data_IF_327899531751
#
_entry.id   IF_327899531751
#
_cell.length_a   1.000
_cell.length_b   1.000
_cell.length_c   1.000
_cell.angle_alpha   90.00
_cell.angle_beta   90.00
_cell.angle_gamma   90.00
#
_symmetry.space_group_name_H-M   'P 1'
#
loop_
_entity.id
_entity.type
_entity.pdbx_description
1 polymer ?
#
# COMPACT_ATOMS: atom_id res chain seq x y z
N UNK A 1 -8.77 -21.73 0.86
CA UNK A 1 -8.05 -22.38 -0.38
C UNK A 1 -7.50 -21.50 -0.91
N UNK A 2 -6.30 -21.81 -1.74
CA UNK A 2 -5.87 -20.86 -2.61
C UNK A 2 -6.64 -21.07 -4.00
N UNK A 3 -6.82 -19.63 -4.65
CA UNK A 3 -8.25 -19.20 -5.51
C UNK A 3 -7.34 -19.87 -6.60
N UNK A 4 -6.11 -20.10 -7.09
CA UNK A 4 -5.90 -20.56 -8.60
C UNK A 4 -6.34 -22.23 -8.06
N UNK A 5 -6.20 -23.10 -6.61
CA UNK A 5 -6.68 -24.29 -6.15
C UNK A 5 -8.13 -24.61 -6.29
N UNK A 6 -8.66 -23.73 -6.15
CA UNK A 6 -10.30 -23.44 -5.99
C UNK A 6 -10.68 -23.37 -7.66
N UNK A 7 -10.12 -22.62 -8.66
CA UNK A 7 -10.56 -22.35 -9.78
C UNK A 7 -10.25 -23.71 -10.75
N UNK A 8 -9.00 -24.81 -10.56
CA UNK A 8 -8.65 -25.65 -11.11
C UNK A 8 -9.74 -26.80 -10.98
N UNK A 9 -10.03 -26.89 -8.90
CA UNK A 9 -10.67 -28.02 -8.78
C UNK A 9 -12.50 -28.08 -9.32
N UNK A 10 -12.75 -26.64 -9.13
CA UNK A 10 -14.30 -26.30 -9.94
C UNK A 10 -14.75 -26.13 -10.85
N UNK A 11 -13.30 -25.67 -11.86
CA UNK A 11 -13.26 -24.93 -13.08
C UNK A 11 -14.07 -23.66 -12.99
N UNK A 12 -14.45 -22.93 -12.22
CA UNK A 12 -15.43 -21.58 -11.78
C UNK A 12 -14.63 -20.69 -10.72
N UNK A 13 -14.64 -19.57 -10.95
CA UNK A 13 -14.25 -18.86 -9.85
C UNK A 13 -15.44 -18.47 -8.75
N UNK A 14 -15.11 -18.40 -7.42
CA UNK A 14 -15.95 -17.98 -6.21
C UNK A 14 -16.98 -16.73 -6.78
N UNK A 15 -17.81 -16.56 -6.29
CA UNK A 15 -18.42 -15.27 -6.35
C UNK A 15 -17.95 -14.09 -5.91
N UNK A 16 -17.46 -14.42 -4.55
CA UNK A 16 -16.96 -12.90 -4.18
C UNK A 16 -15.46 -13.25 -3.39
N UNK A 17 -14.52 -12.54 -4.17
CA UNK A 17 -13.13 -12.93 -4.37
C UNK A 17 -12.53 -11.73 -3.22
N UNK A 18 -11.62 -12.03 -2.01
CA UNK A 18 -11.45 -10.79 -1.33
C UNK A 18 -9.94 -11.29 -1.33
N UNK A 19 -8.72 -10.02 -1.73
CA UNK A 19 -7.66 -10.19 -0.91
C UNK A 19 -6.73 -9.45 -0.77
N UNK A 20 -5.41 -9.52 0.20
CA UNK A 20 -5.28 -8.60 0.62
C UNK A 20 -4.42 -7.70 -0.16
N UNK A 21 -3.50 -7.87 -0.82
CA UNK A 21 -2.80 -7.45 -2.11
C UNK A 21 -3.10 -7.37 -3.14
N UNK A 22 -2.91 -6.39 -4.17
CA UNK A 22 -3.47 -6.43 -5.47
C UNK A 22 -2.55 -5.53 -6.23
N UNK A 23 -2.59 -5.92 -7.33
CA UNK A 23 -1.66 -5.57 -8.73
C UNK A 23 -2.18 -5.76 -9.45
N UNK A 24 -3.15 -5.12 -10.57
CA UNK A 24 -3.73 -5.58 -11.91
C UNK A 24 -2.70 -5.97 -12.72
N UNK A 25 -1.67 -5.72 -12.89
CA UNK A 25 -0.27 -6.73 -13.61
C UNK A 25 -0.18 -8.09 -13.30
N UNK A 26 -0.22 -8.42 -11.75
CA UNK A 26 -0.18 -9.76 -11.13
C UNK A 26 -1.38 -10.67 -11.43
N UNK A 27 -2.79 -9.76 -11.81
CA UNK A 27 -4.42 -10.35 -11.44
C UNK A 27 -4.71 -10.52 -13.14
N UNK A 28 -3.47 -10.61 -14.12
CA UNK A 28 -4.18 -9.97 -15.72
C UNK A 28 -4.70 -12.20 -15.68
N UNK A 29 -4.48 -12.79 -15.57
CA UNK A 29 -5.10 -14.24 -15.49
C UNK A 29 -6.63 -14.14 -15.31
N UNK A 30 -6.91 -13.39 -14.08
CA UNK A 30 -8.58 -13.66 -13.82
C UNK A 30 -9.46 -12.87 -14.60
N UNK A 31 -8.63 -11.51 -15.05
CA UNK A 31 -9.35 -10.50 -15.58
C UNK A 31 -10.93 -11.21 -16.88
N UNK A 32 -10.67 -11.59 -17.44
CA UNK A 32 -11.80 -12.45 -18.10
C UNK A 32 -12.72 -13.01 -17.72
N UNK A 33 -12.59 -13.83 -15.96
CA UNK A 33 -13.60 -13.97 -14.78
C UNK A 33 -14.15 -13.08 -14.00
N UNK A 34 -13.88 -11.67 -14.41
CA UNK A 34 -13.84 -10.72 -13.19
C UNK A 34 -15.37 -9.81 -13.74
N UNK A 35 -15.61 -9.46 -12.81
CA UNK A 35 -17.66 -8.47 -13.48
C UNK A 35 -16.69 -7.44 -13.46
N UNK A 36 -17.12 -6.35 -14.68
CA UNK A 36 -16.34 -4.55 -14.28
C UNK A 36 -17.74 -4.29 -13.36
N UNK A 37 -17.03 -3.26 -12.21
CA UNK A 37 -18.15 -2.22 -11.83
C UNK A 37 -18.13 -1.17 -12.19
N UNK A 38 -17.84 -1.10 -13.38
CA UNK A 38 -18.32 0.78 -13.97
C UNK A 38 -19.56 0.74 -14.54
N UNK A 39 -20.63 0.01 -14.33
CA UNK A 39 -21.95 0.39 -14.80
C UNK A 39 -22.49 0.05 -13.24
N UNK A 40 -22.06 0.04 -12.24
CA UNK A 40 -22.66 0.14 -11.28
C UNK A 40 -22.55 1.22 -10.11
N UNK A 41 -23.26 1.62 -9.41
CA UNK A 41 -23.35 3.03 -8.54
C UNK A 41 -22.09 2.81 -7.42
N UNK A 42 -22.04 1.51 -6.69
CA UNK A 42 -20.74 1.39 -5.99
C UNK A 42 -19.27 2.38 -6.43
N UNK A 43 -18.85 2.18 -7.45
CA UNK A 43 -17.58 3.63 -8.42
C UNK A 43 -17.92 4.41 -7.88
N UNK A 44 -19.12 4.97 -7.80
CA UNK A 44 -19.13 6.39 -7.40
C UNK A 44 -19.17 7.05 -5.95
N UNK A 45 -19.15 5.82 -5.06
CA UNK A 45 -18.72 6.44 -3.68
C UNK A 45 -17.05 6.35 -3.11
N UNK A 46 -16.61 6.28 -4.05
CA UNK A 46 -15.19 6.08 -3.96
C UNK A 46 -14.58 7.83 -4.24
N UNK A 47 -13.40 7.79 -3.49
CA UNK A 47 -12.53 8.81 -3.61
C UNK A 47 -11.92 8.66 -5.57
N UNK A 48 -11.54 9.16 -5.82
CA UNK A 48 -11.20 9.21 -7.54
C UNK A 48 -9.23 9.16 -7.21
N UNK A 49 -8.69 9.50 -6.28
CA UNK A 49 -7.61 8.52 -6.27
C UNK A 49 -7.25 7.30 -5.80
N UNK A 50 -8.57 6.70 -4.97
CA UNK A 50 -8.41 5.32 -4.70
C UNK A 50 -8.51 4.33 -5.74
N UNK A 51 -9.08 4.88 -7.16
CA UNK A 51 -9.68 4.01 -8.05
C UNK A 51 -8.87 4.54 -9.10
N UNK A 52 -7.66 5.52 -9.22
CA UNK A 52 -7.17 5.48 -10.39
C UNK A 52 -6.20 4.60 -11.04
N UNK A 53 -5.87 3.93 -10.30
CA UNK A 53 -4.69 2.88 -10.81
C UNK A 53 -5.61 1.76 -10.65
N UNK A 54 -7.00 1.31 -10.76
CA UNK A 54 -7.50 -0.14 -10.87
C UNK A 54 -7.98 -0.33 -12.17
N UNK A 55 -7.87 0.41 -13.16
CA UNK A 55 -8.74 0.60 -14.26
C UNK A 55 -7.40 -0.66 -14.90
N UNK A 56 -8.08 -1.28 -15.66
CA UNK A 56 -7.42 -2.33 -16.83
C UNK A 56 -7.23 -2.12 -18.14
N UNK A 57 -6.64 -2.58 -19.02
CA UNK A 57 -6.16 -2.44 -20.58
C UNK A 57 -7.52 -1.99 -21.34
N UNK A 58 -8.68 -2.50 -20.73
CA UNK A 58 -10.03 -2.01 -21.55
C UNK A 58 -11.18 -1.12 -20.82
N UNK A 59 -10.31 -0.09 -19.94
CA UNK A 59 -11.23 0.64 -18.98
C UNK A 59 -11.78 -0.06 -18.18
N UNK A 60 -12.38 -1.36 -17.73
CA UNK A 60 -13.10 -2.01 -16.74
C UNK A 60 -12.49 -1.54 -15.11
N UNK A 61 -12.85 -1.48 -14.14
CA UNK A 61 -12.38 -1.76 -12.51
C UNK A 61 -13.19 -2.93 -12.26
N UNK A 62 -12.21 -3.71 -12.32
CA UNK A 62 -12.49 -5.14 -11.46
C UNK A 62 -12.67 -5.55 -10.39
N UNK A 63 -11.68 -4.65 -9.57
CA UNK A 63 -11.30 -4.94 -8.11
C UNK A 63 -11.62 -3.24 -7.76
N UNK A 64 -12.21 -3.67 -6.57
CA UNK A 64 -12.66 -2.20 -5.39
C UNK A 64 -11.67 -2.65 -4.20
N UNK A 65 -10.88 -1.80 -3.82
CA UNK A 65 -10.30 -1.26 -2.42
C UNK A 65 -11.02 -1.41 -1.08
N UNK A 66 -11.31 -2.47 -0.06
CA UNK A 66 -12.67 -2.13 0.74
C UNK A 66 -12.02 -0.88 1.64
N UNK A 67 -10.48 -0.81 2.27
CA UNK A 67 -10.29 0.45 2.91
C UNK A 67 -8.37 0.43 2.54
N UNK A 68 -7.77 1.20 3.17
CA UNK A 68 -6.08 1.93 3.18
C UNK A 68 -6.13 2.18 4.05
N UNK A 69 -4.57 1.38 4.02
CA UNK A 69 -3.65 1.47 5.10
C UNK A 69 -2.60 2.55 4.97
N UNK A 70 -2.66 3.62 5.55
CA UNK A 70 -1.58 4.58 5.34
C UNK A 70 -0.17 4.42 5.61
N UNK A 71 0.69 4.48 4.65
CA UNK A 71 2.26 4.86 5.03
C UNK A 71 2.76 6.07 5.40
N UNK A 72 3.66 5.87 6.56
CA UNK A 72 4.33 7.23 6.82
C UNK A 72 4.92 7.59 7.83
N UNK A 73 5.99 8.43 7.82
CA UNK A 73 7.15 8.69 9.22
C UNK A 73 6.45 8.25 10.15
N UNK A 74 6.88 7.39 10.99
CA UNK A 74 6.31 7.95 12.81
C UNK A 74 7.54 8.58 12.85
N UNK A 75 7.32 9.55 13.90
CA UNK A 75 8.57 10.38 14.28
C UNK A 75 8.55 10.15 16.10
N UNK A 76 9.67 10.20 16.11
CA UNK A 76 9.68 10.20 18.05
C UNK A 76 9.80 11.90 18.21
N UNK A 77 8.50 12.46 18.40
CA UNK A 77 8.77 13.74 19.12
C UNK A 77 9.63 14.57 20.15
N UNK A 78 9.68 12.90 21.06
CA UNK A 78 9.75 13.66 22.01
C UNK A 78 11.74 13.74 21.84
N UNK A 79 12.68 13.20 20.97
CA UNK A 79 13.61 13.66 20.54
C UNK A 79 14.14 14.61 19.68
N UNK A 80 12.91 14.74 18.67
CA UNK A 80 13.07 16.21 17.95
C UNK A 80 12.96 17.34 18.98
N UNK A 81 12.25 17.35 20.20
CA UNK A 81 11.35 18.76 21.29
C UNK A 81 13.22 18.30 21.87
N UNK A 82 13.94 17.29 22.37
CA UNK A 82 15.18 16.98 23.00
C UNK A 82 16.51 17.97 22.64
N UNK A 83 16.59 17.76 21.25
CA UNK A 83 17.34 18.30 20.16
C UNK A 83 16.96 19.74 19.59
N UNK A 84 16.09 20.39 19.77
CA UNK A 84 15.49 21.50 19.43
C UNK A 84 15.61 21.31 17.84
N UNK A 85 15.37 20.29 17.37
CA UNK A 85 15.27 20.31 15.75
C UNK A 85 13.19 20.08 15.61
N UNK A 86 13.42 21.24 14.53
CA UNK A 86 11.41 20.98 14.18
C UNK A 86 10.91 20.29 13.51
N UNK A 87 9.76 19.57 13.83
CA UNK A 87 9.35 18.67 12.73
C UNK A 87 9.23 19.69 11.02
N UNK A 88 9.41 18.65 10.23
CA UNK A 88 9.47 19.22 8.91
C UNK A 88 8.44 19.46 8.11
N UNK A 89 8.66 20.24 7.63
CA UNK A 89 7.24 20.60 6.95
C UNK A 89 7.45 19.99 5.13
N UNK A 90 8.41 20.29 4.63
CA UNK A 90 8.46 19.93 3.66
C UNK A 90 10.27 19.31 2.99
N UNK A 91 10.72 18.57 2.19
CA UNK A 91 11.99 17.85 1.85
C UNK A 91 13.11 18.39 2.28
N UNK A 92 13.03 19.46 2.03
CA UNK A 92 14.31 20.27 2.36
C UNK A 92 14.70 20.64 3.93
N UNK A 93 13.36 20.97 4.75
CA UNK A 93 13.10 21.00 6.55
C UNK A 93 13.89 19.09 6.87
N UNK A 94 12.93 18.53 6.11
CA UNK A 94 13.21 17.36 6.41
C UNK A 94 14.90 16.48 6.03
N UNK A 95 15.41 16.77 5.11
CA UNK A 95 17.31 16.86 4.88
C UNK A 95 17.93 17.43 5.99
N UNK A 96 17.52 18.60 6.15
CA UNK A 96 17.86 19.67 7.44
C UNK A 96 17.52 18.69 8.97
N UNK A 97 17.06 18.11 9.28
CA UNK A 97 16.29 17.71 10.52
C UNK A 97 17.34 16.39 10.43
N UNK A 98 17.75 15.35 9.45
CA UNK A 98 17.98 14.29 9.39
C UNK A 98 19.77 14.51 9.52
N UNK A 99 20.42 15.76 8.28
CA UNK A 99 21.76 16.00 9.42
C UNK A 99 21.86 16.47 10.49
N UNK A 100 21.28 17.44 11.06
CA UNK A 100 20.97 17.74 12.60
C UNK A 100 20.93 16.58 13.70
N UNK A 101 20.40 15.24 13.31
CA UNK A 101 19.94 13.92 14.02
C UNK A 101 21.64 13.94 13.79
N UNK A 102 21.73 13.00 12.71
CA UNK A 102 22.90 12.30 12.28
C UNK A 102 24.59 13.22 12.99
N UNK A 103 24.30 14.60 13.06
CA UNK A 103 25.52 15.21 13.73
C UNK A 103 25.51 15.08 15.54
N UNK A 104 24.41 14.37 15.89
CA UNK A 104 24.30 14.14 17.38
C UNK A 104 24.39 12.56 17.64
N UNK A 105 24.82 12.06 16.80
CA UNK A 105 24.94 10.33 16.54
C UNK A 105 23.41 10.01 16.88
N UNK A 106 22.39 10.33 16.19
CA UNK A 106 21.15 9.45 16.44
C UNK A 106 20.75 9.05 14.87
N UNK A 107 20.63 8.23 14.70
CA UNK A 107 19.79 7.50 13.48
C UNK A 107 18.99 8.30 12.71
N UNK A 108 18.55 9.40 11.62
CA UNK A 108 17.98 10.27 11.39
C UNK A 108 16.17 9.45 11.02
N UNK A 109 16.28 8.27 10.40
CA UNK A 109 15.82 7.35 9.63
C UNK A 109 16.15 6.42 9.88
N UNK A 110 15.38 5.23 10.34
CA UNK A 110 15.66 3.68 10.15
C UNK A 110 14.14 2.64 9.55
N UNK A 111 14.66 2.08 9.21
CA UNK A 111 13.74 0.68 8.22
C UNK A 111 14.32 -0.37 8.01
N UNK A 112 13.55 -1.61 7.91
CA UNK A 112 14.20 -2.61 7.62
C UNK A 112 14.53 -3.08 5.95
N UNK A 113 15.75 -2.73 5.44
CA UNK A 113 16.23 -3.00 3.95
C UNK A 113 16.65 -4.18 3.61
N UNK A 114 16.61 -5.52 4.86
CA UNK A 114 17.04 -6.64 4.50
C UNK A 114 15.30 -6.85 3.43
N UNK A 115 14.17 -6.26 3.42
CA UNK A 115 13.29 -6.99 3.30
C UNK A 115 12.86 -5.71 1.55
N UNK A 116 12.74 -6.53 1.10
CA UNK A 116 12.40 -6.42 -0.72
C UNK A 116 10.93 -5.21 -0.83
N UNK A 117 10.13 -5.63 0.14
CA UNK A 117 9.02 -4.47 0.50
C UNK A 117 9.63 -3.35 0.81
N UNK A 118 9.82 -3.24 1.83
CA UNK A 118 10.80 -1.91 2.25
C UNK A 118 11.70 -0.94 1.61
N UNK A 119 12.74 -1.62 0.68
CA UNK A 119 13.21 -1.17 -0.46
C UNK A 119 12.44 -0.12 -1.67
N UNK A 120 11.14 -1.15 -2.07
CA UNK A 120 10.39 -0.19 -2.66
C UNK A 120 9.45 0.71 -2.37
N UNK A 121 9.43 0.82 -0.89
CA UNK A 121 8.91 1.82 0.00
C UNK A 121 9.65 3.26 0.01
N UNK A 122 11.31 3.04 -0.05
CA UNK A 122 12.27 3.69 -0.32
C UNK A 122 11.70 4.46 -2.20
N UNK A 123 12.10 3.55 -2.74
CA UNK A 123 11.53 4.15 -4.18
C UNK A 123 10.78 5.19 -3.95
N UNK A 124 9.92 4.79 -3.99
CA UNK A 124 8.18 5.15 -3.87
C UNK A 124 7.71 6.57 -2.85
N UNK A 125 8.62 5.78 -1.92
CA UNK A 125 8.60 7.53 -0.44
C UNK A 125 9.65 8.33 -1.10
N UNK A 126 10.64 8.00 -1.50
CA UNK A 126 11.82 9.12 -1.64
C UNK A 126 11.51 9.93 -3.45
N UNK A 127 10.99 9.13 -4.29
CA UNK A 127 10.39 9.96 -5.35
C UNK A 127 9.22 10.24 -5.48
N UNK A 128 8.51 10.24 -4.52
CA UNK A 128 6.88 10.60 -4.35
C UNK A 128 6.35 11.65 -5.40
N UNK A 129 7.01 12.91 -5.72
CA UNK A 129 6.37 13.84 -6.64
C UNK A 129 6.43 13.53 -7.63
N UNK A 130 7.77 12.84 -8.49
CA UNK A 130 7.47 11.92 -9.48
C UNK A 130 6.42 10.72 -9.63
N UNK A 131 6.27 10.09 -8.92
CA UNK A 131 5.13 8.67 -8.91
C UNK A 131 3.25 9.68 -9.16
N UNK A 132 3.46 10.74 -8.59
CA UNK A 132 2.46 11.49 -8.29
C UNK A 132 2.46 12.66 -9.66
N UNK A 133 3.41 12.73 -10.43
CA UNK A 133 3.44 13.20 -11.84
C UNK A 133 2.24 12.89 -12.50
N UNK A 134 2.03 13.74 -13.60
CA UNK A 134 1.90 13.44 -14.84
C UNK A 134 1.96 12.22 -15.58
N UNK A 135 3.14 12.12 -15.48
CA UNK A 135 4.55 10.94 -15.63
C UNK A 135 4.23 9.99 -15.83
N UNK A 136 4.17 10.09 -13.80
CA UNK A 136 4.25 8.96 -13.16
C UNK A 136 2.58 8.21 -13.27
N UNK A 137 1.76 9.08 -13.55
CA UNK A 137 0.49 8.65 -13.30
C UNK A 137 0.32 7.50 -14.51
N UNK A 138 0.53 8.21 -15.84
CA UNK A 138 0.88 7.60 -17.16
C UNK A 138 1.44 6.11 -17.01
N UNK A 139 2.38 6.54 -16.42
CA UNK A 139 3.55 5.51 -16.31
C UNK A 139 2.41 4.18 -15.41
N UNK A 140 2.34 4.72 -14.60
CA UNK A 140 1.26 3.77 -13.44
C UNK A 140 0.57 2.98 -13.95
N UNK A 141 -0.63 3.63 -14.99
CA UNK A 141 -1.40 3.11 -15.71
C UNK A 141 -0.98 1.98 -17.07
N UNK A 142 0.10 2.44 -17.55
CA UNK A 142 0.77 1.60 -18.11
C UNK A 142 1.50 0.30 -17.33
N UNK A 143 1.78 -0.13 -16.28
CA UNK A 143 2.29 -0.75 -15.70
C UNK A 143 1.40 -1.50 -15.40
N UNK A 144 0.38 -1.12 -14.55
CA UNK A 144 -1.12 -2.00 -14.15
C UNK A 144 -1.79 -3.24 -15.04
N UNK A 145 -1.43 -2.26 -16.29
CA UNK A 145 -2.51 -3.13 -17.50
C UNK A 145 -1.30 -4.10 -18.12
N UNK A 146 0.23 -4.05 -17.62
CA UNK A 146 0.45 -4.93 -18.28
C UNK A 146 1.83 -5.92 -17.19
N UNK A 147 1.69 -7.21 -17.68
CA UNK A 147 3.07 -8.07 -16.76
C UNK A 147 4.08 -7.91 -17.38
N UNK A 148 4.81 -8.32 -18.30
CA UNK A 148 5.45 -8.77 -18.69
C UNK A 148 6.13 -7.85 -20.12
N UNK A 149 5.36 -6.68 -20.25
CA UNK A 149 6.38 -5.62 -21.51
C UNK A 149 5.75 -4.31 -20.35
N UNK A 150 6.71 -4.14 -19.28
CA UNK A 150 6.63 -2.42 -19.01
C UNK A 150 7.40 -1.50 -20.00
N UNK A 151 6.92 -0.91 -20.08
CA UNK A 151 7.88 0.48 -20.90
C UNK A 151 8.09 1.46 -19.69
N UNK A 152 9.07 1.73 -19.53
CA UNK A 152 10.28 2.33 -18.83
C UNK A 152 10.32 3.61 -19.14
N UNK A 153 8.98 4.92 -19.05
CA UNK A 153 10.11 6.46 -20.17
C UNK A 153 11.14 6.51 -18.96
N UNK A 154 12.51 6.65 -19.91
CA UNK A 154 13.91 6.51 -19.04
C UNK A 154 14.28 8.33 -18.29
N UNK A 155 13.47 9.39 -19.14
CA UNK A 155 13.68 10.49 -18.33
C UNK A 155 12.82 10.89 -17.17
N UNK A 156 11.37 9.67 -17.07
CA UNK A 156 11.17 9.85 -15.68
C UNK A 156 11.73 8.70 -14.47
N UNK A 157 11.89 7.52 -15.11
CA UNK A 157 13.08 6.99 -14.30
C UNK A 157 14.32 7.39 -13.92
N UNK A 158 15.08 8.00 -14.71
CA UNK A 158 16.39 8.61 -14.29
C UNK A 158 15.82 9.28 -13.48
N UNK A 159 14.88 10.56 -13.14
CA UNK A 159 14.33 11.02 -12.17
C UNK A 159 13.94 10.49 -10.82
N UNK A 160 13.62 9.12 -11.20
CA UNK A 160 12.84 9.05 -10.07
C UNK A 160 14.30 8.14 -9.06
N UNK A 161 15.05 7.35 -9.86
CA UNK A 161 16.08 6.75 -9.49
C UNK A 161 16.91 7.62 -8.75
N UNK A 162 17.59 9.27 -9.19
CA UNK A 162 18.07 10.21 -8.39
C UNK A 162 17.57 11.07 -7.67
N UNK A 163 16.35 11.05 -7.34
CA UNK A 163 15.65 11.14 -6.33
C UNK A 163 15.89 10.14 -4.92
N UNK A 164 15.81 8.93 -5.72
CA UNK A 164 15.65 7.99 -4.58
C UNK A 164 17.16 7.28 -3.77
N UNK A 165 18.12 8.03 -5.18
CA UNK A 165 19.82 8.41 -4.35
C UNK A 165 19.72 9.43 -3.35
N UNK A 166 19.14 10.64 -3.89
CA UNK A 166 19.33 11.71 -2.72
C UNK A 166 18.42 11.54 -1.49
N UNK A 167 17.49 10.96 -1.82
CA UNK A 167 16.45 10.51 -0.24
C UNK A 167 17.57 9.74 0.82
N UNK A 168 18.15 8.52 0.02
CA UNK A 168 19.36 7.53 0.44
C UNK A 168 20.27 8.22 1.67
N UNK A 169 20.77 9.31 0.85
CA UNK A 169 22.00 10.12 1.38
C UNK A 169 21.27 11.05 2.20
N UNK A 170 20.30 11.73 2.17
CA UNK A 170 19.63 13.02 2.85
C UNK A 170 19.29 12.12 4.03
N UNK A 171 18.78 10.93 3.96
CA UNK A 171 18.35 9.76 5.28
C UNK A 171 19.69 9.61 6.03
N UNK A 172 20.70 9.80 5.46
CA UNK A 172 21.56 9.15 6.22
C UNK A 172 21.64 7.45 6.07
N UNK A 173 21.23 6.60 4.98
CA UNK A 173 21.47 5.05 4.88
C UNK A 173 22.80 4.97 4.59
N UNK A 174 23.54 3.56 5.20
CA UNK A 174 24.60 3.46 4.47
C UNK A 174 24.55 1.78 3.79
N UNK A 175 25.78 1.52 3.33
CA UNK A 175 25.34 0.05 3.69
C UNK A 175 25.29 -0.83 4.47
N UNK A 176 25.35 -0.41 5.65
CA UNK A 176 25.40 -1.46 6.70
C UNK A 176 23.78 -1.51 6.77
N UNK A 177 23.11 -0.32 6.57
CA UNK A 177 21.85 -1.00 6.53
C UNK A 177 20.75 -1.73 5.67
N UNK A 178 21.93 -2.46 4.59
CA UNK A 178 21.08 -3.49 3.75
C UNK A 178 20.71 -4.75 4.66
N UNK A 179 21.60 -4.68 5.51
CA UNK A 179 21.27 -6.22 6.28
C UNK A 179 19.86 -5.51 7.54
N UNK A 180 19.80 -4.54 8.09
CA UNK A 180 18.92 -3.88 9.06
C UNK A 180 17.09 -5.17 8.75
N UNK A 181 16.82 -6.11 9.62
CA UNK A 181 15.82 -6.43 9.60
C UNK A 181 14.55 -5.93 10.21
N UNK A 182 13.37 -6.00 10.34
CA UNK A 182 12.35 -5.85 10.83
C UNK A 182 12.50 -5.44 12.47
N UNK A 183 13.43 -6.64 13.20
CA UNK A 183 13.56 -6.75 14.77
C UNK A 183 14.24 -5.64 15.52
N UNK A 184 15.73 -5.73 14.52
CA UNK A 184 16.78 -4.76 14.47
C UNK A 184 16.29 -2.89 14.02
N UNK A 185 15.35 -3.13 12.94
CA UNK A 185 14.73 -1.37 13.18
C UNK A 185 13.91 -0.99 14.21
N UNK A 186 12.97 -2.22 14.52
CA UNK A 186 11.91 -1.76 15.67
C UNK A 186 12.94 -1.55 16.97
N UNK A 187 14.05 -2.68 17.30
CA UNK A 187 14.66 -2.24 18.88
C UNK A 187 15.30 -0.89 18.66
N UNK A 188 16.00 -0.60 17.27
CA UNK A 188 16.42 0.75 17.09
C UNK A 188 15.56 1.95 17.78
N UNK A 189 14.46 1.65 17.06
CA UNK A 189 13.76 2.87 17.54
C UNK A 189 12.58 2.59 18.48
N UNK A 190 12.80 1.73 19.16
CA UNK A 190 11.81 1.83 20.88
C UNK A 190 13.65 2.26 21.60
N UNK A 191 14.21 1.78 21.38
CA UNK A 191 15.41 2.15 22.07
C UNK A 191 15.74 4.14 22.62
N UNK A 192 14.97 4.67 21.41
CA UNK A 192 15.41 6.06 20.82
C UNK A 192 16.72 6.48 20.20
N UNK A 193 17.16 5.56 19.51
CA UNK A 193 18.55 5.37 18.94
C UNK A 193 18.32 5.86 17.20
N UNK A 194 17.00 6.18 16.89
CA UNK A 194 16.36 6.41 15.97
C UNK A 194 15.22 7.43 16.03
N UNK A 195 14.97 8.47 15.17
CA UNK A 195 14.57 9.76 15.09
C UNK A 195 12.80 9.34 14.55
N UNK A 196 12.83 8.95 13.24
CA UNK A 196 11.81 8.19 12.37
C UNK A 196 11.99 6.77 12.20
N UNK A 197 10.75 6.12 12.11
CA UNK A 197 10.69 4.75 11.35
C UNK A 197 9.62 5.18 10.22
N UNK A 198 9.71 4.02 9.46
CA UNK A 198 8.78 4.04 8.38
C UNK A 198 7.18 2.87 8.86
N UNK A 199 5.65 3.56 9.31
CA UNK A 199 5.05 2.53 9.45
C UNK A 199 3.37 3.44 9.33
N UNK A 200 2.63 2.50 9.82
CA UNK A 200 1.04 2.38 9.58
C UNK A 200 0.52 2.92 10.85
N UNK A 201 -0.73 2.97 10.72
CA UNK A 201 -1.14 3.45 12.31
C UNK A 201 -0.86 2.57 14.04
N UNK A 202 -1.52 1.19 13.44
CA UNK A 202 -1.48 -0.07 14.16
C UNK A 202 0.24 0.00 14.97
N UNK A 203 1.07 0.30 14.16
CA UNK A 203 2.45 0.28 14.93
C UNK A 203 2.52 1.54 15.72
N UNK A 204 2.20 2.82 15.55
CA UNK A 204 2.03 4.15 16.70
C UNK A 204 1.65 3.49 17.85
N UNK A 205 0.53 2.63 17.60
CA UNK A 205 -0.33 2.86 18.97
C UNK A 205 0.49 1.24 19.90
N UNK A 206 1.19 0.59 19.34
CA UNK A 206 2.74 -0.41 19.84
C UNK A 206 3.00 -0.13 20.46
N UNK A 207 4.00 0.80 19.69
CA UNK A 207 5.46 1.61 20.24
C UNK A 207 5.35 2.45 21.40
N UNK A 208 4.17 3.08 21.33
CA UNK A 208 3.45 4.25 22.56
C UNK A 208 3.50 3.58 23.73
N UNK A 209 2.70 1.54 23.88
CA UNK A 209 2.98 0.97 24.59
C UNK A 209 4.35 0.71 25.40
N UNK A 210 5.02 0.78 24.51
CA UNK A 210 6.65 0.14 24.96
C UNK A 210 7.54 1.19 25.29
N UNK A 211 7.61 2.67 24.74
CA UNK A 211 8.14 3.95 24.68
C UNK A 211 7.90 4.40 25.95
N UNK A 212 8.59 5.38 26.53
CA UNK A 212 8.19 6.96 27.08
C UNK A 212 8.19 7.71 26.01
N UNK A 213 7.45 8.23 24.90
CA UNK A 213 7.85 9.34 24.34
C UNK A 213 6.55 9.55 23.57
N UNK A 214 6.37 11.01 22.67
CA UNK A 214 5.25 11.14 22.21
C UNK A 214 5.88 10.82 20.76
N UNK A 215 5.29 10.21 20.12
CA UNK A 215 4.80 9.62 18.71
C UNK A 215 3.83 10.56 17.91
N UNK A 216 4.44 10.97 16.86
CA UNK A 216 3.85 11.93 15.68
C UNK A 216 3.68 11.44 14.53
N UNK A 217 2.73 11.46 13.40
CA UNK A 217 3.45 11.17 11.72
C UNK A 217 3.25 12.61 11.06
N UNK A 218 4.42 12.45 10.16
CA UNK A 218 4.08 13.41 8.64
C UNK A 218 4.53 12.55 7.34
N UNK A 219 3.68 13.19 6.73
CA UNK A 219 3.63 12.82 5.14
C UNK A 219 5.14 12.18 4.59
N UNK A 220 5.33 11.77 3.58
CA UNK A 220 6.28 11.93 2.77
C UNK A 220 6.51 12.98 1.90
N UNK A 221 7.81 14.06 1.22
CA UNK A 221 7.70 15.22 1.22
C UNK A 221 8.42 14.90 -0.49
N UNK A 222 7.87 16.01 -1.38
CA UNK A 222 8.00 16.04 -2.72
C UNK A 222 9.85 16.80 -2.80
N UNK A 223 10.81 16.48 -3.34
CA UNK A 223 12.18 16.94 -3.63
C UNK A 223 11.79 18.05 -4.23
N UNK A 224 10.60 17.99 -5.34
CA UNK A 224 10.62 19.32 -6.28
C UNK A 224 9.59 19.93 -6.28
N UNK A 225 8.85 20.30 -5.17
CA UNK A 225 7.75 20.91 -4.88
C UNK A 225 7.72 21.15 -3.23
N UNK A 226 6.53 21.96 -2.89
CA UNK A 226 6.14 22.02 -1.06
C UNK A 226 4.94 21.27 -0.50
N UNK A 227 4.77 20.10 -2.10
CA UNK A 227 3.60 19.17 -1.81
C UNK A 227 3.85 17.98 -0.87
N UNK A 228 3.25 17.54 -0.02
CA UNK A 228 3.73 16.43 0.47
C UNK A 228 2.62 15.23 0.63
N UNK A 229 2.67 13.83 0.32
CA UNK A 229 1.63 13.10 0.46
C UNK A 229 1.50 11.67 1.56
N UNK A 230 0.58 11.16 1.22
CA UNK A 230 0.58 9.71 1.94
C UNK A 230 0.39 8.69 1.35
N UNK A 231 1.84 7.80 1.45
CA UNK A 231 1.47 6.83 0.68
C UNK A 231 0.69 5.63 1.02
N UNK A 232 -0.38 5.47 0.46
CA UNK A 232 -1.24 3.87 0.66
C UNK A 232 -0.96 2.93 0.63
N UNK A 233 -1.79 2.08 1.08
CA UNK A 233 -1.53 0.79 1.09
C UNK A 233 -2.67 0.32 1.07
N UNK A 234 -3.82 0.02 -0.39
CA UNK A 234 -5.19 -0.85 -0.11
C UNK A 234 -5.24 -2.00 0.33
N UNK A 235 -6.26 -2.06 1.30
CA UNK A 235 -6.33 -3.11 1.31
C UNK A 235 -7.85 -3.96 1.50
N UNK A 236 -7.30 -5.32 1.88
CA UNK A 236 -8.56 -5.88 1.22
C UNK A 236 -9.31 -5.55 0.30
N UNK A 237 -8.42 -5.74 -1.20
CA UNK A 237 -9.70 -5.60 -2.06
C UNK A 237 -10.43 -6.88 -2.87
N UNK A 238 -11.68 -6.35 -2.97
CA UNK A 238 -12.78 -7.11 -3.45
C UNK A 238 -12.98 -7.15 -5.18
N UNK A 239 -12.77 -8.37 -5.77
CA UNK A 239 -13.77 -8.54 -6.97
C UNK A 239 -14.78 -9.49 -6.85
N UNK A 240 -15.42 -9.96 -8.36
CA UNK A 240 -16.63 -10.66 -7.95
C UNK A 240 -16.50 -11.13 -9.57
N UNK A 241 -17.33 -12.46 -9.39
CA UNK A 241 -17.17 -13.66 -10.73
C UNK A 241 -18.24 -12.84 -11.37
N UNK A 242 -17.68 -12.57 -12.90
CA UNK A 242 -18.80 -12.33 -13.82
C UNK A 242 -20.01 -12.64 -14.41
N UNK A 243 -19.77 -14.57 -13.67
CA UNK A 243 -21.41 -15.23 -13.94
C UNK A 243 -22.14 -14.78 -12.93
N UNK A 244 -21.90 -13.86 -11.72
CA UNK A 244 -23.37 -13.38 -11.04
C UNK A 244 -23.79 -12.61 -11.96
N UNK A 245 -23.50 -11.77 -12.78
CA UNK A 245 -24.61 -10.75 -13.70
C UNK A 245 -25.75 -11.95 -14.60
N UNK A 246 -25.33 -13.19 -14.43
CA UNK A 246 -26.32 -14.37 -14.79
C UNK A 246 -27.41 -14.72 -13.59
N UNK A 247 -27.65 -14.15 -12.76
CA UNK A 247 -28.26 -14.54 -11.33
C UNK A 247 -28.29 -12.99 -10.49
N UNK A 248 -29.20 -11.78 -10.99
CA UNK A 248 -29.81 -11.04 -9.92
C UNK A 248 -30.61 -11.08 -9.04
N UNK A 249 -30.81 -12.40 -8.08
CA UNK A 249 -30.40 -12.74 -6.99
C UNK A 249 -29.41 -12.59 -6.42
N UNK A 250 -28.56 -13.56 -7.14
CA UNK A 250 -26.82 -13.39 -6.78
C UNK A 250 -26.26 -12.52 -6.31
N UNK A 251 -26.14 -11.39 -7.20
CA UNK A 251 -25.80 -10.59 -7.48
C UNK A 251 -25.91 -9.29 -6.64
N UNK A 252 -27.26 -9.06 -6.22
CA UNK A 252 -28.25 -8.33 -5.35
C UNK A 252 -27.49 -8.97 -4.06
N UNK A 253 -27.35 -9.87 -3.74
CA UNK A 253 -26.56 -10.39 -2.24
C UNK A 253 -25.03 -10.07 -2.47
N UNK A 254 -24.16 -10.06 -3.51
CA UNK A 254 -23.27 -10.01 -3.38
C UNK A 254 -22.68 -8.50 -2.96
N UNK A 255 -23.21 -7.50 -4.02
CA UNK A 255 -23.44 -6.11 -3.82
C UNK A 255 -24.17 -5.62 -2.88
N UNK A 256 -24.88 -6.22 -1.86
CA UNK A 256 -24.98 -5.90 -0.54
C UNK A 256 -24.08 -6.18 0.31
N UNK A 257 -23.23 -7.40 0.10
CA UNK A 257 -22.33 -7.89 1.12
C UNK A 257 -21.10 -6.61 0.99
N UNK A 258 -20.96 -5.80 0.02
CA UNK A 258 -19.92 -4.88 -0.33
C UNK A 258 -20.74 -3.67 0.05
N UNK A 259 -21.45 -3.36 -0.24
CA UNK A 259 -22.12 -2.02 0.44
C UNK A 259 -22.27 -2.20 1.89
N UNK A 260 -22.38 -3.03 2.51
CA UNK A 260 -21.87 -3.28 3.78
C UNK A 260 -20.81 -2.99 4.49
N UNK A 261 -19.42 -3.75 3.85
CA UNK A 261 -18.07 -3.42 3.69
C UNK A 261 -17.71 -2.01 4.10
N UNK A 262 -18.11 -1.44 2.86
CA UNK A 262 -17.56 0.00 2.30
C UNK A 262 -18.33 1.09 3.39
N UNK A 263 -19.59 0.62 3.58
CA UNK A 263 -20.80 1.48 4.61
C UNK A 263 -19.75 2.23 6.03
N UNK A 264 -20.38 3.23 6.70
CA UNK A 264 -19.93 3.87 8.04
C UNK A 264 -19.73 2.77 9.08
N UNK A 265 -21.11 1.85 9.30
CA UNK A 265 -20.91 0.74 10.02
C UNK A 265 -19.57 0.04 9.87
N UNK A 266 -19.87 -0.39 8.53
CA UNK A 266 -18.91 -1.48 7.98
C UNK A 266 -17.71 -1.66 8.42
N UNK A 267 -17.02 0.24 8.09
CA UNK A 267 -15.69 1.00 7.86
C UNK A 267 -15.29 0.92 9.68
N UNK A 268 -16.24 1.36 10.86
CA UNK A 268 -15.98 1.42 12.02
C UNK A 268 -15.88 0.15 12.31
N UNK A 269 -15.71 -0.81 12.03
CA UNK A 269 -15.23 -2.18 12.36
C UNK A 269 -14.31 -2.69 11.90
N UNK A 270 -13.60 -2.52 10.60
CA UNK A 270 -13.10 -2.72 10.19
C UNK A 270 -11.52 -2.10 10.53
N UNK A 271 -11.68 -0.97 11.04
CA UNK A 271 -10.84 0.49 11.40
C UNK A 271 -10.73 0.17 12.83
N UNK A 272 -11.54 -0.53 13.78
CA UNK A 272 -11.21 -0.69 15.35
C UNK A 272 -10.19 -1.88 15.43
N UNK A 273 -9.36 -1.58 15.69
CA UNK A 273 -8.06 -1.87 15.45
C UNK A 273 -7.03 -2.42 14.91
N UNK A 274 -7.41 -1.85 13.31
CA UNK A 274 -6.10 -2.17 12.35
C UNK A 274 -5.56 -0.52 11.72
N UNK A 275 -6.33 0.39 12.79
CA UNK A 275 -5.78 1.85 12.04
C UNK A 275 -6.03 2.28 10.20
N UNK A 276 -6.45 1.45 9.63
CA UNK A 276 -7.19 1.77 8.22
C UNK A 276 -8.22 2.49 8.21
N UNK A 277 -8.64 3.42 7.00
CA UNK A 277 -8.77 4.03 6.24
C UNK A 277 -9.88 3.96 5.56
N UNK A 278 -11.00 4.70 5.34
CA UNK A 278 -12.10 4.26 4.38
C UNK A 278 -12.12 5.45 3.44
N UNK A 279 -12.33 4.48 1.90
CA UNK A 279 -12.17 5.13 1.01
C UNK A 279 -13.19 5.26 -0.07
N UNK A 280 -14.12 5.56 0.96
CA UNK A 280 -15.58 5.57 0.34
C UNK A 280 -15.98 7.36 1.13
N UNK A 281 -16.60 7.98 -0.23
CA UNK A 281 -16.41 9.48 0.28
C UNK A 281 -17.50 9.64 1.15
N UNK A 282 -18.62 8.76 1.18
CA UNK A 282 -20.18 8.79 2.33
C UNK A 282 -19.35 8.66 3.64
N UNK A 283 -18.26 7.98 3.81
CA UNK A 283 -17.96 7.49 5.41
C UNK A 283 -16.93 8.67 5.60
N UNK A 284 -16.87 9.23 6.59
CA UNK A 284 -16.11 10.21 7.17
C UNK A 284 -14.92 9.77 7.49
N UNK A 285 -13.83 10.03 7.17
CA UNK A 285 -12.43 9.58 7.31
C UNK A 285 -11.97 9.40 8.78
N UNK A 286 -12.94 8.47 9.82
CA UNK A 286 -12.74 8.42 11.05
C UNK A 286 -11.21 7.99 11.67
N UNK A 287 -10.48 9.42 11.65
CA UNK A 287 -9.16 9.25 12.00
C UNK A 287 -8.79 10.02 13.51
N UNK A 288 -9.30 9.39 14.43
CA UNK A 288 -8.23 9.40 15.94
C UNK A 288 -7.29 9.31 15.76
N UNK A 289 -7.03 8.53 14.53
CA UNK A 289 -5.56 7.98 14.57
C UNK A 289 -4.45 8.87 13.14
N UNK A 290 -4.45 9.91 12.69
CA UNK A 290 -4.52 10.32 11.34
C UNK A 290 -3.77 11.49 12.08
N UNK A 291 -4.06 12.09 12.99
CA UNK A 291 -3.06 13.35 14.20
C UNK A 291 -1.65 13.63 12.90
N UNK A 292 -1.53 14.89 12.16
CA UNK A 292 -1.00 14.87 11.87
C UNK A 292 -0.87 14.88 9.73
N UNK A 293 -2.08 14.31 9.49
CA UNK A 293 -1.71 14.30 7.80
C UNK A 293 -3.15 14.60 7.66
N UNK A 294 -3.82 15.47 8.50
CA UNK A 294 -5.56 15.65 8.02
C UNK A 294 -5.45 16.44 6.64
N UNK A 295 -4.25 17.95 6.72
CA UNK A 295 -4.15 18.59 5.40
C UNK A 295 -3.95 17.76 3.76
N UNK A 296 -3.30 16.54 4.48
CA UNK A 296 -2.96 15.92 3.05
C UNK A 296 -4.16 14.69 2.36
N UNK A 297 -4.98 14.11 3.39
CA UNK A 297 -6.13 13.45 3.42
C UNK A 297 -7.52 14.90 2.85
N UNK A 298 -7.62 15.77 3.34
CA UNK A 298 -8.63 16.84 2.65
C UNK A 298 -7.91 17.50 1.28
N UNK A 299 -7.08 17.50 0.80
CA UNK A 299 -6.41 18.11 -0.86
C UNK A 299 -6.18 16.37 -1.32
N UNK A 300 -6.59 15.32 -0.80
CA UNK A 300 -6.52 14.67 -1.98
C UNK A 300 -5.08 14.13 -2.14
N UNK A 301 -4.02 14.56 -1.55
CA UNK A 301 -2.72 14.12 -1.46
C UNK A 301 -2.23 12.82 -1.10
N UNK A 302 -2.71 12.17 -1.82
CA UNK A 302 -2.70 10.31 -1.37
C UNK A 302 -2.02 9.76 -2.76
N UNK A 303 -1.02 8.65 -2.72
CA UNK A 303 -0.48 8.26 -3.62
C UNK A 303 -1.02 6.80 -3.15
N UNK A 304 -1.57 5.92 -4.19
CA UNK A 304 -1.78 4.43 -4.09
C UNK A 304 -0.34 3.89 -4.33
N UNK A 305 -0.01 3.09 -3.78
CA UNK A 305 1.25 2.51 -3.98
C UNK A 305 1.39 1.74 -5.18
N UNK A 306 2.34 1.37 -5.99
CA UNK A 306 2.69 0.01 -6.97
C UNK A 306 3.27 -1.04 -5.76
N UNK A 307 2.90 -2.44 -6.32
CA UNK A 307 2.83 -3.08 -5.72
C UNK A 307 3.12 -4.20 -6.18
N UNK A 308 3.02 -4.69 -7.12
CA UNK A 308 3.66 -5.67 -8.40
C UNK A 308 5.02 -6.39 -8.02
N UNK A 309 4.80 -7.73 -7.62
CA UNK A 309 5.31 -8.61 -7.49
C UNK A 309 7.12 -8.61 -7.53
N UNK A 310 7.07 -8.38 -8.68
CA UNK A 310 8.40 -8.20 -9.75
C UNK A 310 8.80 -7.09 -9.42
N UNK A 311 8.47 -6.19 -8.86
CA UNK A 311 8.59 -4.48 -8.57
C UNK A 311 9.63 -4.88 -7.32
N UNK A 312 9.08 -5.78 -6.28
CA UNK A 312 9.63 -5.63 -4.94
C UNK A 312 11.02 -6.63 -5.08
N UNK A 313 11.45 -7.15 -5.97
CA UNK A 313 13.04 -7.87 -6.50
C UNK A 313 13.38 -6.94 -6.66
N UNK A 314 12.75 -6.40 -7.82
CA UNK A 314 13.78 -5.01 -8.80
C UNK A 314 14.31 -3.76 -7.58
N UNK A 315 13.56 -3.44 -6.63
CA UNK A 315 13.83 -2.47 -5.82
C UNK A 315 14.85 -2.93 -5.09
N UNK A 316 14.55 -4.47 -4.13
CA UNK A 316 15.53 -4.97 -3.48
C UNK A 316 17.13 -4.57 -3.94
N UNK A 317 17.23 -4.77 -5.38
CA UNK A 317 18.41 -5.09 -5.94
C UNK A 317 19.45 -3.91 -6.59
N UNK A 318 17.85 -2.62 -6.92
CA UNK A 318 18.38 -1.49 -7.39
C UNK A 318 18.98 -0.85 -6.27
N UNK A 319 17.97 -0.67 -5.05
CA UNK A 319 18.13 0.15 -3.38
C UNK A 319 19.49 -0.18 -2.56
N UNK A 320 19.73 -1.95 -2.43
CA UNK A 320 21.19 -2.33 -2.06
C UNK A 320 22.41 -2.33 -2.61
N UNK A 321 22.18 -2.42 -4.58
CA UNK A 321 23.36 -1.33 -5.34
C UNK A 321 23.70 -0.01 -5.16
N UNK A 322 23.08 0.87 -5.18
CA UNK A 322 22.93 2.32 -4.86
C UNK A 322 23.23 2.40 -3.36
N UNK A 323 22.94 1.71 -2.24
CA UNK A 323 23.61 1.76 -1.68
C UNK A 323 25.50 1.47 -0.97
N UNK A 324 25.56 0.23 -1.66
CA UNK A 324 26.93 -0.58 -1.78
C UNK A 324 27.69 0.15 -2.41
N UNK A 325 27.18 0.85 -3.41
CA UNK A 325 27.86 1.70 -4.15
C UNK A 325 28.74 0.71 -5.54
N UNK A 326 27.91 -0.42 -5.33
CA UNK A 326 27.89 -1.33 -6.81
C UNK A 326 27.30 -0.89 -8.35
N UNK A 327 26.16 0.22 -7.92
CA UNK A 327 25.62 1.27 -8.93
C UNK A 327 25.38 2.16 -8.57
N UNK A 328 25.51 2.69 -10.09
CA UNK A 328 24.80 4.28 -10.39
C UNK A 328 23.88 4.25 -10.81
N UNK A 329 23.11 5.40 -11.20
CA UNK A 329 21.59 5.52 -11.25
C UNK A 329 21.16 5.06 -12.79
N UNK A 330 22.39 4.83 -13.88
CA UNK A 330 22.69 4.87 -15.03
C UNK A 330 22.46 3.08 -14.72
N UNK A 331 22.53 2.02 -14.27
CA UNK A 331 22.98 0.95 -13.78
C UNK A 331 21.60 0.46 -12.86
N UNK A 332 21.26 1.29 -12.41
CA UNK A 332 19.83 1.19 -11.55
C UNK A 332 18.87 1.26 -12.55
N UNK A 333 18.85 1.90 -13.26
CA UNK A 333 17.62 2.05 -14.53
C UNK A 333 17.54 0.49 -15.24
N UNK A 334 18.71 0.35 -15.78
CA UNK A 334 19.09 -1.07 -16.23
C UNK A 334 18.57 -2.07 -16.05
N UNK A 335 19.09 -2.21 -14.05
CA UNK A 335 18.71 -3.53 -13.76
C UNK A 335 17.33 -3.29 -13.48
N UNK A 336 16.58 -2.25 -13.05
CA UNK A 336 14.99 -2.20 -13.00
C UNK A 336 14.66 -2.85 -13.95
N UNK A 337 14.81 -2.27 -15.64
CA UNK A 337 13.89 -2.71 -16.63
C UNK A 337 14.47 -4.08 -16.85
N UNK A 338 15.67 -4.68 -16.61
CA UNK A 338 15.81 -6.14 -16.55
C UNK A 338 14.92 -7.07 -15.87
N UNK A 339 14.74 -6.68 -14.47
CA UNK A 339 14.09 -7.62 -13.89
C UNK A 339 12.60 -7.33 -13.81
N UNK A 340 11.90 -5.96 -13.75
CA UNK A 340 10.79 -6.05 -14.43
C UNK A 340 10.10 -6.69 -15.98
N UNK A 341 11.20 -6.72 -16.47
CA UNK A 341 10.68 -7.19 -17.71
C UNK A 341 11.45 -8.76 -17.93
N UNK A 342 11.72 -9.61 -17.08
CA UNK A 342 12.03 -10.92 -17.27
C UNK A 342 11.15 -11.75 -17.33
N UNK A 343 11.51 -12.38 -17.77
CA UNK A 343 10.21 -13.57 -18.07
C UNK A 343 10.14 -14.36 -16.97
N UNK A 344 8.73 -15.06 -16.22
CA UNK A 344 8.83 -16.06 -15.18
C UNK A 344 9.78 -17.16 -15.52
N UNK A 345 10.68 -17.60 -15.00
CA UNK A 345 11.47 -19.15 -15.16
C UNK A 345 10.80 -19.70 -14.61
N UNK A 346 9.63 -20.40 -15.76
CA UNK A 346 9.70 -22.03 -15.64
C UNK A 346 8.57 -22.06 -14.61
N UNK A 347 8.74 -21.81 -13.42
CA UNK A 347 8.00 -22.10 -12.58
C UNK A 347 6.62 -21.02 -12.60
N UNK A 348 5.33 -21.56 -12.74
CA UNK A 348 3.81 -20.98 -12.58
C UNK A 348 4.38 -20.35 -11.21
N UNK A 349 4.62 -18.98 -11.32
CA UNK A 349 4.30 -18.06 -9.93
C UNK A 349 2.79 -18.18 -9.46
N UNK A 350 2.46 -19.35 -8.78
CA UNK A 350 1.52 -19.45 -7.99
C UNK A 350 1.53 -17.81 -7.97
N UNK A 351 0.79 -16.63 -8.08
CA UNK A 351 0.72 -15.40 -7.60
C UNK A 351 -0.11 -15.81 -6.01
N UNK A 352 1.00 -15.56 -4.72
CA UNK A 352 0.15 -16.07 -3.66
C UNK A 352 -0.11 -14.87 -3.01
N UNK A 353 -1.55 -14.55 -3.24
CA UNK A 353 -2.72 -13.55 -3.02
C UNK A 353 -2.15 -14.15 -1.30
N UNK A 354 -1.68 -13.44 -0.72
CA UNK A 354 -0.98 -13.87 0.85
C UNK A 354 -2.46 -13.65 1.73
N UNK A 355 -3.23 -14.14 2.06
CA UNK A 355 -4.58 -13.93 2.89
C UNK A 355 -5.83 -13.67 1.60
N UNK A 356 -6.21 -15.04 1.05
CA UNK A 356 -7.45 -14.96 0.11
C UNK A 356 -8.46 -15.54 0.90
N UNK A 357 -9.45 -14.90 0.61
CA UNK A 357 -11.04 -15.21 0.88
C UNK A 357 -11.98 -15.06 0.19
N UNK A 358 -12.71 -15.97 -0.37
CA UNK A 358 -13.32 -16.68 -0.95
C UNK A 358 -14.70 -16.99 -0.79
N UNK A 359 -16.28 -16.27 -1.17
CA UNK A 359 -17.37 -16.28 -0.75
C UNK A 359 -18.09 -17.25 -2.15
N UNK A 360 -18.21 -18.56 -1.99
CA UNK A 360 -18.78 -18.98 -3.37
C UNK A 360 -20.50 -18.84 -2.92
N UNK A 361 -21.64 -18.01 -3.27
CA UNK A 361 -22.92 -18.25 -2.77
C UNK A 361 -23.82 -19.48 -3.37
N UNK A 362 -23.10 -20.33 -4.26
CA UNK A 362 -24.02 -21.85 -4.57
C UNK A 362 -23.88 -22.61 -3.25
N UNK A 363 -22.82 -22.79 -2.08
CA UNK A 363 -23.41 -23.69 -1.40
C UNK A 363 -23.49 -23.09 0.01
N UNK A 364 -24.09 -23.42 0.87
CA UNK A 364 -24.39 -23.34 2.25
C UNK A 364 -23.39 -22.20 3.52
N UNK A 365 -22.63 -22.89 2.95
CA UNK A 365 -21.26 -22.19 4.03
C UNK A 365 -21.08 -20.45 3.19
N UNK A 366 -20.71 -20.54 1.88
CA UNK A 366 -20.45 -19.33 1.36
C UNK A 366 -22.39 -18.46 1.88
N UNK A 367 -23.40 -18.88 1.73
CA UNK A 367 -24.63 -17.97 2.16
C UNK A 367 -24.34 -17.71 3.45
N UNK A 368 -24.46 -18.71 4.31
CA UNK A 368 -24.48 -18.41 5.32
C UNK A 368 -22.93 -17.19 6.18
N UNK A 369 -22.12 -17.05 5.43
CA UNK A 369 -20.49 -16.54 5.37
C UNK A 369 -21.34 -15.12 5.10
N UNK A 370 -21.95 -14.59 3.85
CA UNK A 370 -22.52 -13.41 2.93
C UNK A 370 -23.90 -13.21 4.56
N UNK A 371 -24.54 -14.31 4.99
CA UNK A 371 -25.17 -13.98 5.54
C UNK A 371 -24.84 -13.22 7.43
N UNK A 372 -23.91 -13.75 7.39
CA UNK A 372 -23.23 -13.09 8.72
C UNK A 372 -23.02 -12.00 8.82
N UNK A 373 -22.02 -11.31 7.67
CA UNK A 373 -21.78 -10.07 7.12
C UNK A 373 -22.86 -9.39 7.46
N UNK A 374 -23.58 -9.08 6.12
CA UNK A 374 -25.08 -9.24 6.67
C UNK A 374 -25.81 -8.06 8.05
N UNK A 375 -25.63 -9.41 9.03
CA UNK A 375 -26.29 -9.30 9.88
C UNK A 375 -25.56 -9.06 10.98
N UNK A 376 -23.97 -8.96 11.19
CA UNK A 376 -22.63 -8.31 11.98
C UNK A 376 -22.98 -6.90 11.41
N UNK A 377 -23.01 -6.18 10.26
CA UNK A 377 -22.89 -4.70 9.95
C UNK A 377 -24.50 -3.91 10.30
N UNK A 378 -25.64 -4.92 10.26
CA UNK A 378 -27.18 -5.12 10.64
C UNK A 378 -27.47 -4.39 12.22
N UNK A 379 -26.58 -5.57 12.86
CA UNK A 379 -26.99 -5.59 14.43
C UNK A 379 -25.81 -4.81 14.72
N UNK A 380 -26.10 -4.02 15.92
CA UNK A 380 -25.44 -3.26 16.49
C UNK A 380 -24.50 -3.79 18.16
N UNK A 381 -24.95 -5.07 18.06
CA UNK A 381 -24.43 -6.13 18.95
C UNK A 381 -23.38 -7.36 18.69
N UNK A 382 -22.29 -7.10 19.15
CA UNK A 382 -21.37 -8.52 19.32
C UNK A 382 -21.26 -9.00 18.20
N UNK A 383 -20.57 -8.73 17.43
CA UNK A 383 -19.62 -10.15 16.50
C UNK A 383 -18.31 -9.54 15.90
N UNK A 384 -17.14 -9.42 16.43
CA UNK A 384 -15.79 -9.35 15.82
C UNK A 384 -15.93 -10.13 15.15
N UNK A 385 -16.57 -9.18 13.89
CA UNK A 385 -15.46 -9.70 12.32
C UNK A 385 -14.40 -10.26 12.58
N UNK A 386 -14.03 -11.51 12.48
CA UNK A 386 -12.27 -12.29 12.58
C UNK A 386 -11.36 -12.34 11.08
N UNK A 387 -11.45 -11.17 10.91
CA UNK A 387 -10.45 -10.90 9.68
C UNK A 387 -8.60 -11.05 10.60
N UNK A 388 -8.98 -12.06 9.48
CA UNK A 388 -7.64 -12.76 9.84
C UNK A 388 -6.49 -11.93 10.63
N UNK A 389 -5.89 -12.73 11.78
CA UNK A 389 -4.72 -11.83 12.57
C UNK A 389 -3.53 -11.40 11.55
N UNK A 390 -3.03 -10.97 11.79
CA UNK A 390 -1.95 -10.19 10.54
C UNK A 390 -0.68 -10.75 10.80
#
# INVERSE_FOLDING_TARGET
TDLYSYFEEHGELPDIITVRRFSGADAQDLQPYLMDFCSYDVVSKYYSYALQYYKNSEDEIQWLPICGIPQTLIVNKTLFDQYGIKIPKNYREYAQACQQFYDNGIKPYILDLAEDWSTQEVIQAGAIGEFTSLDGIKWRSSAESSADNIKFDAALWKRILSQTSTFLKDSHFTKDDISVDITTATETFLEGKAAMFHGYPALIQEFQKQMDAELIRIPFFSQTSDEAFINMTPSLNIAFNKDLEKNPEKLDIALDVLDCMISEEGQKRIADGSGVISLNTDVPTMMKDVSGLEKEIQDNSVYIRYSAQKSFAASLKVVHGLLSGEMDEEKAYDTLCSVMNSKATGEKTTVNFEHEYSISLNDKNGRDAASSILTTVRNENNIQLALAPY
#
